data_IF_529320092722
#
_entry.id   IF_529320092722
#
_cell.length_a   1.000
_cell.length_b   1.000
_cell.length_c   1.000
_cell.angle_alpha   90.00
_cell.angle_beta   90.00
_cell.angle_gamma   90.00
#
_symmetry.space_group_name_H-M   'P 1'
#
loop_
_entity.id
_entity.type
_entity.pdbx_description
1 polymer ?
#
# COMPACT_ATOMS: atom_id res chain seq x y z
N UNK A 1 -48.78 -20.36 7.01
CA UNK A 1 -47.69 -19.52 6.67
C UNK A 1 -49.10 -17.73 6.68
N UNK A 2 -48.97 -16.96 7.47
CA UNK A 2 -49.22 -16.01 7.52
C UNK A 2 -48.80 -15.02 6.59
N UNK A 3 -49.34 -14.70 5.12
CA UNK A 3 -47.99 -13.47 4.17
C UNK A 3 -48.07 -12.44 4.92
N UNK A 4 -47.41 -11.56 4.00
CA UNK A 4 -46.22 -10.11 4.62
C UNK A 4 -47.76 -9.37 3.93
N UNK A 5 -48.23 -8.57 4.87
CA UNK A 5 -49.16 -7.96 4.50
C UNK A 5 -48.14 -6.73 4.16
N UNK A 6 -48.41 -5.89 3.02
CA UNK A 6 -47.61 -4.45 2.17
C UNK A 6 -49.14 -3.63 3.47
N UNK A 7 -48.49 -2.28 3.74
CA UNK A 7 -48.52 -1.13 4.15
C UNK A 7 -49.85 -0.32 3.01
N UNK A 8 -50.97 0.10 3.26
CA UNK A 8 -52.25 0.90 2.52
C UNK A 8 -51.27 1.92 2.28
N UNK A 9 -51.77 2.20 1.16
CA UNK A 9 -51.46 4.01 0.85
C UNK A 9 -51.84 5.01 1.94
N UNK A 10 -52.67 4.76 2.65
CA UNK A 10 -53.51 5.55 3.82
C UNK A 10 -52.55 5.11 4.81
N UNK A 11 -51.90 4.17 5.39
CA UNK A 11 -50.54 3.57 6.35
C UNK A 11 -49.72 4.78 6.03
N UNK A 12 -48.62 4.34 4.65
CA UNK A 12 -47.48 5.17 4.06
C UNK A 12 -47.49 6.32 4.45
N UNK A 13 -49.24 7.17 3.91
CA UNK A 13 -49.43 8.60 3.70
C UNK A 13 -49.32 9.02 5.51
N UNK A 14 -50.06 8.48 6.54
CA UNK A 14 -49.84 8.30 7.78
C UNK A 14 -48.42 8.36 8.18
N UNK A 15 -47.81 7.06 7.76
CA UNK A 15 -46.10 6.97 8.64
C UNK A 15 -45.63 7.98 7.63
N UNK A 16 -45.38 8.68 6.55
CA UNK A 16 -44.78 9.64 6.09
C UNK A 16 -45.07 11.14 6.48
N UNK A 17 -46.36 11.50 7.52
CA UNK A 17 -46.58 12.42 8.28
C UNK A 17 -45.97 12.44 9.59
N UNK A 18 -46.17 11.40 10.52
CA UNK A 18 -45.53 11.09 11.51
C UNK A 18 -44.56 11.15 11.37
N UNK A 19 -42.69 10.44 10.40
CA UNK A 19 -42.03 11.10 10.55
C UNK A 19 -41.78 12.11 10.26
N UNK A 20 -42.52 13.09 9.31
CA UNK A 20 -42.37 14.62 8.99
C UNK A 20 -42.38 15.14 10.71
N UNK A 21 -43.60 14.94 11.74
CA UNK A 21 -43.67 15.32 12.78
C UNK A 21 -42.55 15.03 13.96
N UNK A 22 -42.31 13.74 13.42
CA UNK A 22 -40.77 13.14 14.53
C UNK A 22 -39.51 14.27 14.21
N UNK A 23 -39.30 14.32 12.80
CA UNK A 23 -38.12 15.11 12.70
C UNK A 23 -38.26 16.45 13.47
N UNK A 24 -39.90 17.35 13.26
CA UNK A 24 -39.66 18.61 13.54
C UNK A 24 -40.02 18.73 15.21
N UNK A 25 -40.52 17.44 15.69
CA UNK A 25 -39.94 17.37 16.93
C UNK A 25 -38.31 17.40 18.26
N UNK A 26 -37.80 16.12 17.23
CA UNK A 26 -36.55 16.02 17.47
C UNK A 26 -35.59 17.74 17.52
N UNK A 27 -36.09 18.18 16.40
CA UNK A 27 -35.23 19.70 16.20
C UNK A 27 -35.61 20.61 17.13
N UNK A 28 -36.99 20.39 17.03
CA UNK A 28 -37.12 21.45 18.40
C UNK A 28 -36.70 20.72 20.17
N UNK A 29 -36.79 19.65 20.22
CA UNK A 29 -36.19 19.07 21.74
C UNK A 29 -34.54 18.95 21.65
N UNK A 30 -34.04 19.68 20.16
CA UNK A 30 -32.59 19.52 20.10
C UNK A 30 -31.98 20.54 21.31
N UNK A 31 -30.65 20.25 22.14
CA UNK A 31 -30.22 21.06 22.96
C UNK A 31 -29.53 22.42 21.63
N UNK A 32 -29.77 23.51 22.31
CA UNK A 32 -29.16 24.30 21.89
C UNK A 32 -27.02 24.34 21.68
N UNK A 33 -26.76 25.02 20.38
CA UNK A 33 -25.11 24.73 20.08
C UNK A 33 -24.81 25.13 21.28
N UNK A 34 -25.22 26.09 22.08
CA UNK A 34 -24.21 26.30 23.43
C UNK A 34 -24.71 25.54 24.97
N UNK A 35 -25.60 24.37 24.52
CA UNK A 35 -25.43 23.82 25.64
C UNK A 35 -24.14 22.94 25.84
N UNK A 36 -23.87 22.94 26.96
CA UNK A 36 -22.47 22.32 27.83
C UNK A 36 -22.08 21.07 27.46
N UNK A 37 -23.05 20.35 27.44
CA UNK A 37 -22.91 18.98 27.32
C UNK A 37 -22.90 18.58 25.37
N UNK A 38 -23.35 19.49 24.75
CA UNK A 38 -23.40 19.88 23.68
C UNK A 38 -21.81 20.31 23.29
N UNK A 39 -21.45 21.39 23.61
CA UNK A 39 -20.07 21.52 23.64
C UNK A 39 -18.94 20.71 24.06
N UNK A 40 -19.05 19.97 25.03
CA UNK A 40 -18.21 18.79 25.50
C UNK A 40 -18.06 17.82 24.52
N UNK A 41 -19.31 17.38 24.30
CA UNK A 41 -19.24 16.50 22.78
C UNK A 41 -18.10 16.34 21.77
N UNK A 42 -18.67 18.15 21.54
CA UNK A 42 -17.65 18.59 20.38
C UNK A 42 -16.22 18.88 20.40
N UNK A 43 -16.33 19.51 21.55
CA UNK A 43 -14.36 19.36 22.79
C UNK A 43 -13.74 18.03 21.97
N UNK A 44 -14.41 16.56 23.01
CA UNK A 44 -14.14 15.24 22.80
C UNK A 44 -13.58 14.75 20.98
N UNK A 45 -14.78 15.04 20.07
CA UNK A 45 -15.10 14.80 19.17
C UNK A 45 -13.59 15.49 17.98
N UNK A 46 -13.11 17.28 18.33
CA UNK A 46 -12.32 17.52 17.97
C UNK A 46 -11.23 17.19 18.49
N UNK A 47 -10.90 16.90 19.72
CA UNK A 47 -9.66 16.30 20.24
C UNK A 47 -9.45 14.95 19.57
N UNK A 48 -10.09 14.36 19.31
CA UNK A 48 -10.01 12.56 18.94
C UNK A 48 -9.30 13.07 17.17
N UNK A 49 -10.17 13.81 16.65
CA UNK A 49 -9.90 13.90 15.45
C UNK A 49 -8.39 14.36 15.10
N UNK A 50 -8.12 15.34 15.65
CA UNK A 50 -6.55 16.20 16.23
C UNK A 50 -5.62 15.07 16.19
N UNK A 51 -6.18 13.82 17.18
CA UNK A 51 -5.42 13.00 17.70
C UNK A 51 -5.38 11.84 16.42
N UNK A 52 -6.12 11.89 15.60
CA UNK A 52 -6.25 10.99 14.35
C UNK A 52 -5.20 11.32 13.41
N UNK A 53 -5.44 12.69 13.41
CA UNK A 53 -4.89 13.19 12.11
C UNK A 53 -3.14 13.35 12.24
N UNK A 54 -2.92 13.41 13.74
CA UNK A 54 -1.34 13.17 13.77
C UNK A 54 -0.84 12.17 13.51
N UNK A 55 -1.45 11.25 14.21
CA UNK A 55 -0.78 9.37 14.08
C UNK A 55 -1.26 9.24 12.34
N UNK A 56 -2.37 10.30 11.75
CA UNK A 56 -1.90 9.41 10.12
C UNK A 56 -0.81 10.22 9.57
N UNK A 57 -0.82 11.99 9.90
CA UNK A 57 0.80 12.26 9.64
C UNK A 57 2.24 11.44 9.75
N UNK A 58 2.35 10.94 10.72
CA UNK A 58 3.39 10.29 11.63
C UNK A 58 3.59 8.91 10.54
N UNK A 59 2.46 8.00 10.21
CA UNK A 59 2.48 7.08 9.67
C UNK A 59 2.57 7.28 8.42
N UNK A 60 1.98 8.58 7.27
CA UNK A 60 2.49 8.60 6.27
C UNK A 60 3.86 8.99 5.99
N UNK A 61 4.56 9.68 6.90
CA UNK A 61 6.14 9.93 7.28
C UNK A 61 6.73 8.91 7.49
N UNK A 62 6.38 8.07 7.77
CA UNK A 62 7.25 6.86 8.91
C UNK A 62 7.11 5.47 7.06
N UNK A 63 5.96 5.73 6.54
CA UNK A 63 5.65 4.85 5.17
C UNK A 63 6.56 5.49 4.10
N UNK A 64 6.65 7.06 3.78
CA UNK A 64 7.27 7.76 3.01
C UNK A 64 8.93 7.14 3.05
N UNK A 65 9.26 7.40 4.32
CA UNK A 65 10.81 7.20 4.80
C UNK A 65 11.22 5.18 4.05
N UNK A 66 9.83 4.37 4.62
CA UNK A 66 10.33 3.38 4.44
C UNK A 66 10.57 3.28 2.91
N UNK A 67 9.72 3.38 2.53
CA UNK A 67 9.57 3.46 0.41
C UNK A 67 10.55 3.67 0.24
N UNK A 68 11.08 4.92 0.81
CA UNK A 68 12.66 5.78 -0.30
C UNK A 68 13.82 4.55 0.61
N UNK A 69 14.03 3.90 1.53
CA UNK A 69 15.05 3.02 2.07
C UNK A 69 14.14 1.63 0.79
N UNK A 70 13.36 1.40 0.60
CA UNK A 70 13.06 -0.15 -0.24
C UNK A 70 13.42 -0.03 -1.47
N UNK A 71 13.27 1.87 -2.19
CA UNK A 71 13.91 2.15 -3.74
C UNK A 71 15.66 2.27 -3.65
N UNK A 72 15.90 2.54 -2.53
CA UNK A 72 17.78 2.64 -2.75
C UNK A 72 18.18 1.20 -2.42
N UNK A 73 17.55 0.00 -1.74
CA UNK A 73 17.80 -0.70 -1.68
C UNK A 73 17.57 -1.74 -3.22
N UNK A 74 16.59 -1.36 -3.65
CA UNK A 74 16.09 -2.32 -5.04
C UNK A 74 17.14 -1.51 -6.69
N UNK A 75 17.62 -0.21 -5.76
CA UNK A 75 18.29 -0.02 -6.94
C UNK A 75 19.56 -0.45 -7.11
N UNK A 76 20.15 -0.61 -5.66
CA UNK A 76 21.72 -1.30 -5.33
C UNK A 76 21.47 -2.37 -5.48
N UNK A 77 20.57 -3.49 -4.98
CA UNK A 77 20.40 -4.89 -5.81
C UNK A 77 20.20 -4.97 -6.62
N UNK A 78 20.06 -4.32 -7.78
CA UNK A 78 19.91 -4.41 -9.49
C UNK A 78 21.37 -3.88 -9.94
N UNK A 79 21.84 -2.88 -9.42
CA UNK A 79 23.25 -2.70 -9.63
C UNK A 79 24.31 -3.65 -9.22
N UNK A 80 23.93 -4.03 -8.35
CA UNK A 80 25.19 -5.77 -7.65
C UNK A 80 25.13 -6.81 -8.38
N UNK A 81 23.49 -7.20 -9.11
CA UNK A 81 23.07 -8.48 -10.28
C UNK A 81 23.89 -8.04 -11.36
N UNK A 82 24.15 -6.45 -12.34
CA UNK A 82 24.43 -6.53 -13.21
C UNK A 82 26.17 -6.53 -13.21
N UNK A 83 26.71 -6.22 -12.38
CA UNK A 83 27.80 -6.04 -11.39
C UNK A 83 28.40 -7.62 -11.76
N UNK A 84 27.81 -8.57 -10.96
CA UNK A 84 28.00 -9.90 -11.05
C UNK A 84 27.64 -10.86 -12.05
N UNK A 85 26.84 -10.05 -13.26
CA UNK A 85 26.66 -10.85 -14.12
C UNK A 85 28.02 -10.76 -15.43
N UNK A 86 28.34 -9.31 -15.37
CA UNK A 86 29.44 -9.00 -15.90
C UNK A 86 30.68 -9.59 -15.81
N UNK A 87 30.90 -9.93 -14.37
CA UNK A 87 32.31 -10.15 -13.61
C UNK A 87 32.04 -11.75 -14.05
N UNK A 88 30.87 -12.16 -14.13
CA UNK A 88 30.53 -13.89 -14.40
C UNK A 88 30.95 -14.40 -15.83
N UNK A 89 30.45 -12.85 -16.64
CA UNK A 89 31.14 -13.21 -18.16
C UNK A 89 32.23 -12.97 -18.18
N UNK A 90 32.88 -12.02 -18.18
CA UNK A 90 34.46 -12.07 -17.96
C UNK A 90 35.30 -12.84 -17.44
N UNK A 91 34.96 -13.48 -16.37
CA UNK A 91 35.30 -15.15 -15.92
C UNK A 91 35.22 -16.13 -17.02
N UNK A 92 33.89 -15.93 -17.51
CA UNK A 92 33.91 -16.77 -18.54
C UNK A 92 34.31 -17.32 -19.64
N UNK A 93 34.70 -16.16 -20.45
CA UNK A 93 35.77 -15.07 -21.62
C UNK A 93 37.18 -15.34 -21.29
N UNK A 94 37.52 -15.61 -20.16
CA UNK A 94 38.53 -16.15 -19.36
C UNK A 94 38.99 -17.08 -19.40
N UNK A 95 38.35 -18.27 -19.01
CA UNK A 95 37.80 -19.84 -19.32
C UNK A 95 38.34 -20.25 -20.51
N UNK A 96 37.23 -19.77 -21.46
CA UNK A 96 37.39 -20.02 -22.59
C UNK A 96 38.93 -19.99 -23.56
N UNK A 97 39.35 -18.76 -23.16
CA UNK A 97 40.55 -18.32 -23.70
C UNK A 97 41.47 -19.36 -23.46
N UNK A 98 41.81 -19.20 -22.19
CA UNK A 98 42.46 -20.30 -21.08
C UNK A 98 42.21 -21.55 -22.23
N UNK A 99 41.22 -22.14 -22.13
CA UNK A 99 40.86 -23.46 -22.90
C UNK A 99 41.35 -23.68 -24.00
N UNK A 100 41.44 -22.54 -25.11
CA UNK A 100 41.75 -22.17 -26.26
C UNK A 100 43.32 -22.83 -27.00
N UNK A 101 44.00 -21.69 -25.89
CA UNK A 101 45.36 -21.59 -25.39
C UNK A 101 46.08 -22.77 -25.53
N UNK A 102 45.58 -23.85 -24.56
CA UNK A 102 45.84 -24.86 -23.61
C UNK A 102 45.19 -26.40 -25.00
N UNK A 103 44.42 -26.03 -25.97
CA UNK A 103 43.71 -26.68 -26.91
C UNK A 103 44.91 -26.56 -28.52
N UNK A 104 45.89 -25.35 -28.31
CA UNK A 104 46.38 -24.56 -29.28
C UNK A 104 47.99 -25.40 -29.34
N UNK A 105 48.19 -25.23 -28.03
CA UNK A 105 49.74 -25.80 -27.43
C UNK A 105 49.76 -27.30 -27.36
N UNK A 106 48.68 -28.17 -27.37
CA UNK A 106 48.48 -29.87 -27.55
C UNK A 106 48.32 -29.91 -28.82
N UNK A 107 47.61 -28.77 -29.75
CA UNK A 107 47.92 -29.57 -31.03
C UNK A 107 49.13 -29.10 -31.53
N UNK A 108 49.97 -27.89 -31.54
CA UNK A 108 51.59 -27.46 -31.78
C UNK A 108 52.43 -28.93 -31.39
N UNK A 109 52.02 -29.07 -30.40
CA UNK A 109 53.12 -30.45 -30.05
C UNK A 109 53.14 -32.07 -30.67
N UNK A 110 51.57 -32.03 -30.80
CA UNK A 110 51.40 -33.01 -31.96
C UNK A 110 51.42 -33.27 -33.32
N UNK A 111 51.63 -31.58 -33.92
CA UNK A 111 52.37 -31.31 -35.07
C UNK A 111 53.43 -31.44 -35.40
N UNK A 112 54.08 -30.98 -33.93
CA UNK A 112 55.67 -31.28 -33.74
C UNK A 112 56.41 -32.71 -33.78
N UNK A 113 55.61 -33.63 -32.87
CA UNK A 113 55.91 -34.96 -33.10
C UNK A 113 55.93 -35.88 -34.09
N UNK A 114 55.14 -35.07 -35.66
CA UNK A 114 54.89 -36.02 -36.65
C UNK A 114 55.48 -35.66 -37.85
N UNK A 115 56.44 -34.44 -37.49
CA UNK A 115 57.34 -34.06 -38.54
C UNK A 115 58.41 -34.94 -38.10
#
# INVERSE_FOLDING_TARGET
MSGFKSPSFADRQKAAQDARKNILAKFKAAPSADDPAVQARIAERTALAAAREEKKAAREAEKLAEKARAAEEAAAEVARIAREKEEAEAARIAMEAEQKAARDARYAARKARKK
#
